data_IF_335030555799
#
_entry.id   IF_335030555799
#
_cell.length_a   1.000
_cell.length_b   1.000
_cell.length_c   1.000
_cell.angle_alpha   90.00
_cell.angle_beta   90.00
_cell.angle_gamma   90.00
#
_symmetry.space_group_name_H-M   'P 1'
#
loop_
_entity.id
_entity.type
_entity.pdbx_description
1 polymer ?
#
# COMPACT_ATOMS: atom_id res chain seq x y z
N UNK A 1 -8.57 -8.60 -13.30
CA UNK A 1 -9.87 -8.40 -12.58
C UNK A 1 -9.52 -9.87 -12.32
N UNK A 2 -9.63 -10.25 -11.19
CA UNK A 2 -10.18 -11.94 -10.79
C UNK A 2 -11.68 -11.90 -10.45
N UNK A 3 -11.97 -12.97 -11.42
CA UNK A 3 -13.32 -13.01 -11.09
C UNK A 3 -13.41 -14.66 -10.16
N UNK A 4 -13.50 -14.42 -8.55
CA UNK A 4 -13.65 -16.26 -8.03
C UNK A 4 -14.99 -16.20 -7.56
N UNK A 5 -15.04 -17.31 -7.82
CA UNK A 5 -17.06 -18.33 -8.11
C UNK A 5 -16.72 -18.71 -6.72
N UNK A 6 -18.21 -18.20 -5.81
CA UNK A 6 -18.39 -19.11 -4.60
C UNK A 6 -19.64 -18.88 -4.48
N UNK A 7 -20.28 -20.41 -3.76
CA UNK A 7 -21.46 -20.85 -3.59
C UNK A 7 -22.22 -20.36 -4.94
N UNK A 8 -22.42 -20.19 -6.36
CA UNK A 8 -23.47 -19.86 -7.43
C UNK A 8 -22.95 -18.10 -7.37
N UNK A 9 -22.28 -17.33 -6.70
CA UNK A 9 -22.31 -15.96 -6.82
C UNK A 9 -21.17 -15.73 -7.44
N UNK A 10 -20.82 -14.46 -8.25
CA UNK A 10 -19.39 -14.60 -8.87
C UNK A 10 -19.22 -12.96 -8.29
N UNK A 11 -17.98 -13.21 -7.52
CA UNK A 11 -17.73 -11.99 -6.57
C UNK A 11 -16.78 -11.21 -7.71
N UNK A 12 -16.55 -9.77 -8.09
CA UNK A 12 -15.71 -8.92 -8.63
C UNK A 12 -15.02 -8.13 -7.08
N UNK A 13 -13.79 -8.44 -7.21
CA UNK A 13 -13.22 -7.89 -6.26
C UNK A 13 -12.46 -6.82 -7.17
N UNK A 14 -12.48 -5.46 -6.65
CA UNK A 14 -12.17 -4.08 -6.93
C UNK A 14 -11.34 -3.96 -5.69
N UNK A 15 -9.52 -4.30 -5.78
CA UNK A 15 -8.82 -3.98 -5.05
C UNK A 15 -8.51 -2.27 -5.72
N UNK A 16 -9.01 -1.43 -4.62
CA UNK A 16 -9.04 0.21 -4.24
C UNK A 16 -7.62 0.42 -3.59
N UNK A 17 -6.80 -0.02 -3.76
CA UNK A 17 -5.27 0.28 -3.71
C UNK A 17 -4.82 1.64 -3.81
N UNK A 18 -5.35 2.63 -3.49
CA UNK A 18 -4.69 4.08 -3.90
C UNK A 18 -3.19 4.11 -3.50
N UNK A 19 -2.38 3.85 -4.74
CA UNK A 19 -1.12 4.35 -5.06
C UNK A 19 -0.76 5.78 -5.29
N UNK A 20 0.31 6.35 -4.50
CA UNK A 20 0.67 7.83 -4.91
C UNK A 20 1.13 7.82 -6.31
N UNK A 21 1.32 9.03 -6.90
CA UNK A 21 1.33 9.20 -8.07
C UNK A 21 2.92 9.54 -8.22
N UNK A 22 3.22 9.92 -7.18
CA UNK A 22 4.86 10.10 -7.37
C UNK A 22 5.58 8.26 -7.21
N UNK A 23 4.93 7.42 -6.54
CA UNK A 23 5.48 6.21 -6.78
C UNK A 23 5.46 5.27 -8.17
N UNK A 24 4.00 6.08 -8.87
CA UNK A 24 4.33 5.18 -10.10
C UNK A 24 4.72 5.69 -11.09
N UNK A 25 5.49 7.01 -11.21
CA UNK A 25 6.33 8.05 -11.87
C UNK A 25 7.60 7.06 -11.45
N UNK A 26 7.62 6.72 -10.43
CA UNK A 26 8.85 6.12 -9.54
C UNK A 26 9.67 4.69 -10.58
N UNK A 27 8.44 4.19 -11.09
CA UNK A 27 8.27 2.79 -10.90
C UNK A 27 8.68 2.85 -12.77
N UNK A 28 7.64 3.99 -13.41
CA UNK A 28 7.84 3.94 -14.82
C UNK A 28 9.49 4.96 -14.86
N UNK A 29 9.86 5.63 -14.46
CA UNK A 29 11.54 6.11 -14.71
C UNK A 29 12.49 4.89 -13.78
N UNK A 30 12.00 3.84 -13.28
CA UNK A 30 12.97 2.80 -13.59
C UNK A 30 12.83 1.88 -14.68
N UNK A 31 11.78 2.08 -15.67
CA UNK A 31 11.32 0.62 -16.14
C UNK A 31 10.81 0.10 -15.89
N UNK A 32 9.83 -0.41 -14.97
CA UNK A 32 9.46 -1.43 -13.80
C UNK A 32 7.74 -1.51 -14.35
N UNK A 33 7.52 0.13 -14.75
CA UNK A 33 6.39 0.07 -15.41
C UNK A 33 6.07 1.10 -16.80
N UNK A 34 4.92 0.88 -17.64
CA UNK A 34 4.77 1.36 -18.27
C UNK A 34 2.95 2.17 -18.53
N UNK A 35 2.96 3.25 -18.94
CA UNK A 35 1.61 3.79 -19.24
C UNK A 35 0.73 3.81 -20.44
N UNK A 36 0.30 3.22 -20.14
CA UNK A 36 -1.07 2.76 -21.98
C UNK A 36 -1.71 4.13 -22.10
N UNK A 37 -1.48 5.07 -22.92
CA UNK A 37 -2.14 6.52 -22.71
C UNK A 37 -4.42 6.01 -22.86
N UNK A 38 -4.69 6.67 -22.59
CA UNK A 38 -6.18 7.17 -22.96
C UNK A 38 -6.72 5.55 -23.01
N UNK A 39 -6.60 4.34 -22.68
CA UNK A 39 -6.46 2.96 -22.38
C UNK A 39 -7.61 2.07 -21.31
N UNK A 40 -7.90 3.16 -20.24
CA UNK A 40 -8.98 2.95 -19.03
C UNK A 40 -10.65 3.90 -19.55
N UNK A 41 -11.30 3.44 -19.18
CA UNK A 41 -12.80 4.46 -19.23
C UNK A 41 -12.44 5.69 -18.22
N UNK A 42 -13.14 6.58 -18.63
CA UNK A 42 -13.50 7.53 -18.04
C UNK A 42 -13.89 7.49 -16.48
N UNK A 43 -13.40 8.32 -15.44
CA UNK A 43 -13.70 8.23 -14.41
C UNK A 43 -15.37 8.83 -13.80
N UNK A 44 -15.72 9.21 -15.15
CA UNK A 44 -17.19 9.74 -14.81
C UNK A 44 -17.82 10.01 -16.28
N UNK A 45 -19.05 9.66 -16.74
CA UNK A 45 -19.54 10.11 -18.08
C UNK A 45 -19.10 11.16 -18.61
N UNK A 46 -18.68 11.65 -19.52
CA UNK A 46 -18.27 12.35 -20.64
C UNK A 46 -17.03 13.19 -20.29
N UNK A 47 -16.31 12.28 -18.84
CA UNK A 47 -14.91 12.57 -18.91
C UNK A 47 -13.89 12.17 -19.68
N UNK A 48 -12.36 12.52 -19.45
CA UNK A 48 -11.64 12.17 -20.68
C UNK A 48 -10.92 10.36 -19.82
N UNK A 49 -10.91 9.98 -21.02
CA UNK A 49 -10.33 8.40 -20.86
C UNK A 49 -8.87 8.63 -20.04
N UNK A 50 -8.45 7.17 -19.25
CA UNK A 50 -7.86 7.49 -18.46
C UNK A 50 -6.75 6.50 -18.82
N UNK A 51 -5.26 6.65 -18.46
CA UNK A 51 -4.11 5.89 -18.48
C UNK A 51 -4.36 4.67 -17.80
N UNK A 52 -4.42 3.10 -18.32
CA UNK A 52 -3.68 2.73 -17.36
C UNK A 52 -1.93 2.45 -17.04
N UNK A 53 -1.85 1.99 -16.20
CA UNK A 53 -0.02 1.64 -15.86
C UNK A 53 -0.48 -0.60 -15.80
N UNK A 54 0.53 -0.50 -16.61
CA UNK A 54 1.10 -2.15 -16.75
C UNK A 54 2.15 -2.15 -16.22
N UNK A 55 2.73 -3.44 -15.34
CA UNK A 55 4.44 -3.71 -15.11
C UNK A 55 4.32 -4.61 -16.61
N UNK A 56 5.86 -4.11 -16.69
CA UNK A 56 7.09 -4.55 -17.49
C UNK A 56 7.40 -6.39 -17.06
N UNK A 57 8.06 -6.62 -18.50
CA UNK A 57 8.73 -8.21 -17.82
C UNK A 57 9.48 -7.78 -16.68
N UNK A 58 10.36 -6.75 -16.96
CA UNK A 58 11.23 -6.69 -15.60
C UNK A 58 10.21 -5.93 -14.20
N UNK A 59 9.53 -5.24 -14.03
CA UNK A 59 8.79 -4.88 -13.07
C UNK A 59 8.17 -6.67 -12.25
N UNK A 60 7.27 -7.08 -13.27
CA UNK A 60 6.96 -8.33 -12.67
C UNK A 60 7.75 -9.12 -12.47
N UNK A 61 9.13 -9.35 -12.40
CA UNK A 61 10.17 -10.22 -11.94
C UNK A 61 10.32 -9.05 -10.54
N UNK A 62 10.53 -8.04 -10.57
CA UNK A 62 10.58 -7.60 -9.60
C UNK A 62 9.82 -7.70 -8.37
N UNK A 63 8.63 -7.36 -8.72
CA UNK A 63 7.26 -7.43 -7.79
C UNK A 63 7.44 -9.27 -7.54
N UNK A 64 7.53 -10.19 -8.39
CA UNK A 64 7.83 -11.51 -7.54
C UNK A 64 8.76 -11.94 -6.54
N UNK A 65 10.01 -11.40 -6.68
CA UNK A 65 10.82 -11.11 -5.92
C UNK A 65 10.71 -10.47 -4.27
N UNK A 66 9.96 -9.26 -4.45
CA UNK A 66 9.86 -8.71 -3.53
C UNK A 66 8.50 -9.53 -3.24
N UNK A 67 7.68 -10.06 -3.01
CA UNK A 67 6.29 -10.68 -2.36
C UNK A 67 7.32 -12.26 -2.11
N UNK A 68 7.93 -12.61 -2.70
CA UNK A 68 8.59 -13.73 -2.09
C UNK A 68 9.68 -13.56 -1.02
N UNK A 69 10.05 -12.33 -0.74
CA UNK A 69 10.93 -11.78 0.47
C UNK A 69 10.06 -12.05 1.66
N UNK A 70 10.32 -12.83 2.50
CA UNK A 70 9.76 -12.91 4.00
C UNK A 70 9.07 -11.70 4.97
N UNK A 71 8.40 -11.08 5.20
CA UNK A 71 8.11 -10.37 6.10
C UNK A 71 9.41 -9.93 7.28
N UNK A 72 9.75 -8.57 6.86
CA UNK A 72 11.17 -8.94 8.08
C UNK A 72 10.42 -8.21 9.05
N UNK A 73 10.30 -9.35 10.03
CA UNK A 73 9.52 -9.16 11.18
C UNK A 73 10.26 -7.68 11.86
N UNK A 74 9.58 -6.82 12.32
CA UNK A 74 9.57 -5.53 12.78
C UNK A 74 10.00 -6.46 14.30
N UNK A 75 11.31 -5.42 14.90
CA UNK A 75 11.68 -5.79 16.10
C UNK A 75 10.48 -5.16 17.08
N UNK A 76 10.17 -5.78 18.42
CA UNK A 76 9.32 -5.16 18.72
C UNK A 76 9.66 -3.66 19.69
N UNK A 77 8.95 -2.88 19.34
CA UNK A 77 9.67 -1.55 19.56
C UNK A 77 9.94 -1.45 21.26
N UNK A 78 11.10 -0.81 21.14
CA UNK A 78 11.71 -0.35 22.99
C UNK A 78 10.18 0.72 23.22
N UNK A 79 9.60 -0.29 24.23
CA UNK A 79 8.77 0.34 25.02
C UNK A 79 9.26 1.33 26.39
N UNK A 80 9.02 2.75 25.64
CA UNK A 80 10.19 3.85 27.05
C UNK A 80 9.29 3.09 28.30
N UNK A 81 10.75 3.06 29.14
CA UNK A 81 10.04 2.39 30.63
C UNK A 81 9.44 4.04 31.60
N UNK A 82 8.74 3.47 32.35
CA UNK A 82 7.58 4.52 33.07
C UNK A 82 8.69 5.37 33.72
N UNK A 83 8.12 6.51 33.89
CA UNK A 83 9.56 7.28 34.82
C UNK A 83 9.48 7.24 36.40
N UNK A 84 10.10 6.94 37.23
CA UNK A 84 10.10 6.90 38.12
C UNK A 84 9.26 7.78 39.14
N UNK A 85 8.35 7.62 40.44
CA UNK A 85 7.27 8.46 40.37
C UNK A 85 8.07 9.19 41.88
N UNK A 86 7.87 10.66 41.64
CA UNK A 86 8.13 11.39 42.67
C UNK A 86 7.48 11.08 43.91
N UNK A 87 8.34 10.75 45.03
CA UNK A 87 7.49 10.90 46.84
C UNK A 87 6.51 12.30 46.94
N UNK A 88 5.16 12.38 47.69
CA UNK A 88 4.94 13.40 47.70
C UNK A 88 5.54 13.53 49.38
N UNK A 89 6.65 14.24 50.14
CA UNK A 89 6.17 14.28 51.43
C UNK A 89 5.25 14.96 52.01
N UNK A 90 4.71 14.57 52.46
CA UNK A 90 3.71 14.80 53.89
C UNK A 90 3.94 15.92 54.48
N UNK A 91 3.27 17.29 54.26
CA UNK A 91 3.20 18.32 54.86
C UNK A 91 2.11 18.19 56.20
N UNK A 92 2.99 18.32 57.74
CA UNK A 92 2.79 18.24 59.23
C UNK A 92 2.50 19.42 59.99
N UNK A 93 2.06 20.15 60.22
CA UNK A 93 1.95 21.38 61.11
C UNK A 93 0.85 21.29 61.72
N UNK A 94 1.36 21.71 63.14
CA UNK A 94 0.34 21.74 64.36
C UNK A 94 0.16 22.94 64.46
#
# INVERSE_FOLDING_TARGET
MVVTSSLGRQNIHYRDERVLLGTLRALEAKGLAERVPQSAPAAYVGGPLQDRVRLTPAGTTALATAISIPPTRRAPGTTPAPAPTAAKTAARSR
#
